data_IF_413914480887
#
_entry.id   IF_413914480887
#
_cell.length_a   1.000
_cell.length_b   1.000
_cell.length_c   1.000
_cell.angle_alpha   90.00
_cell.angle_beta   90.00
_cell.angle_gamma   90.00
#
_symmetry.space_group_name_H-M   'P 1'
#
loop_
_entity.id
_entity.type
_entity.pdbx_description
1 polymer ?
#
# COMPACT_ATOMS: atom_id res chain seq x y z
N UNK A 1 -9.18 7.11 -10.28
CA UNK A 1 -8.90 5.86 -9.96
C UNK A 1 -10.53 5.42 -9.14
N UNK A 2 -10.66 6.20 -7.59
CA UNK A 2 -12.05 5.92 -7.05
C UNK A 2 -13.19 6.71 -8.20
N UNK A 3 -12.88 7.45 -8.82
CA UNK A 3 -13.23 7.82 -10.60
C UNK A 3 -13.52 6.57 -11.33
N UNK A 4 -12.96 5.85 -11.85
CA UNK A 4 -12.79 5.31 -13.19
C UNK A 4 -13.79 3.35 -11.94
N UNK A 5 -13.74 3.78 -10.96
CA UNK A 5 -14.31 2.53 -11.00
C UNK A 5 -15.29 2.84 -10.15
N UNK A 6 -16.01 3.81 -10.32
CA UNK A 6 -16.85 4.14 -9.03
C UNK A 6 -16.76 3.92 -7.54
N UNK A 7 -15.89 3.62 -7.13
CA UNK A 7 -15.78 3.45 -5.39
C UNK A 7 -15.51 4.85 -5.13
N UNK A 8 -16.46 4.86 -3.54
CA UNK A 8 -16.02 6.03 -2.73
C UNK A 8 -15.21 5.78 -1.61
N UNK A 9 -13.72 6.42 -1.46
CA UNK A 9 -12.77 5.95 -0.58
C UNK A 9 -13.10 7.01 0.52
N UNK A 10 -13.97 7.68 0.73
CA UNK A 10 -13.88 9.02 1.46
C UNK A 10 -13.16 9.87 1.24
N UNK A 11 -12.47 9.65 0.41
CA UNK A 11 -11.86 10.87 0.22
C UNK A 11 -12.51 11.87 -0.27
N UNK A 12 -11.61 13.21 0.12
CA UNK A 12 -12.11 14.50 -0.35
C UNK A 12 -11.42 15.37 -0.36
N UNK A 13 -10.73 16.37 -1.59
CA UNK A 13 -10.16 17.08 -1.69
C UNK A 13 -10.62 18.76 -0.89
N UNK A 14 -9.59 18.75 -0.03
CA UNK A 14 -9.74 20.55 0.57
C UNK A 14 -8.48 21.17 -0.48
N UNK A 15 -9.24 22.85 -0.58
CA UNK A 15 -8.02 23.55 -0.83
C UNK A 15 -6.98 24.04 -0.23
N UNK A 16 -5.79 24.24 -0.62
CA UNK A 16 -4.71 24.56 0.47
C UNK A 16 -4.94 25.61 1.24
N UNK A 17 -5.48 26.66 1.16
CA UNK A 17 -5.68 28.20 2.05
C UNK A 17 -6.71 27.43 2.85
N UNK A 18 -8.02 26.29 2.47
CA UNK A 18 -8.96 26.41 3.71
C UNK A 18 -7.96 25.10 4.35
N UNK A 19 -7.00 24.53 4.07
CA UNK A 19 -6.48 23.43 5.38
C UNK A 19 -5.66 24.29 5.69
N UNK A 20 -4.86 25.37 5.14
CA UNK A 20 -3.87 26.51 6.32
C UNK A 20 -4.79 27.28 6.97
N UNK A 21 -5.93 27.54 6.70
CA UNK A 21 -7.17 28.34 7.29
C UNK A 21 -7.57 27.49 8.52
N UNK A 22 -7.83 26.14 8.79
CA UNK A 22 -8.35 25.15 9.36
C UNK A 22 -7.18 24.66 10.15
N UNK A 23 -5.61 24.52 9.81
CA UNK A 23 -4.76 24.48 10.48
C UNK A 23 -4.19 25.58 11.23
N UNK A 24 -3.82 26.78 11.02
CA UNK A 24 -4.21 27.68 12.28
C UNK A 24 -4.65 28.16 13.08
N UNK A 25 -6.51 27.57 12.66
CA UNK A 25 -7.13 27.57 13.68
C UNK A 25 -7.05 26.47 14.96
N UNK A 26 -6.89 25.09 14.46
CA UNK A 26 -6.44 24.45 15.37
C UNK A 26 -5.15 24.71 16.02
N UNK A 27 -4.06 25.52 15.67
CA UNK A 27 -3.04 25.96 16.30
C UNK A 27 -3.70 27.12 17.68
N UNK A 28 -4.46 27.77 17.18
CA UNK A 28 -4.95 28.65 17.76
C UNK A 28 -5.91 28.10 19.21
N UNK A 29 -6.82 27.28 18.66
CA UNK A 29 -7.54 26.65 19.69
C UNK A 29 -6.52 25.88 20.37
N UNK A 30 -5.35 24.99 20.47
CA UNK A 30 -4.91 23.93 21.10
C UNK A 30 -4.20 25.49 21.61
N UNK A 31 -3.44 26.57 21.63
CA UNK A 31 -2.88 27.57 22.22
C UNK A 31 -3.89 28.04 23.55
N UNK A 32 -5.14 28.61 23.11
CA UNK A 32 -6.09 28.64 24.33
C UNK A 32 -6.39 27.91 25.19
N UNK A 33 -6.65 26.83 24.63
CA UNK A 33 -6.59 25.69 25.90
C UNK A 33 -5.66 25.44 26.96
N UNK A 34 -4.40 25.26 26.58
CA UNK A 34 -3.29 25.08 27.07
C UNK A 34 -3.39 26.03 27.92
N UNK A 35 -3.24 27.89 27.30
CA UNK A 35 -3.05 28.71 28.58
C UNK A 35 -4.01 29.03 29.47
N UNK A 36 -5.24 28.55 29.23
CA UNK A 36 -7.01 28.67 29.94
C UNK A 36 -6.66 27.45 30.91
N UNK A 37 -5.79 26.29 30.65
CA UNK A 37 -5.65 25.22 31.97
C UNK A 37 -4.40 25.58 32.60
N UNK A 38 -3.74 26.68 32.24
CA UNK A 38 -2.12 26.58 32.55
C UNK A 38 -1.06 25.65 32.73
N UNK A 39 -1.47 25.09 31.20
CA UNK A 39 -0.56 23.95 30.80
C UNK A 39 0.70 24.15 30.39
N UNK A 40 1.10 25.47 29.71
CA UNK A 40 1.93 26.71 29.33
C UNK A 40 1.41 27.22 28.01
N UNK A 41 2.25 28.30 27.84
CA UNK A 41 2.60 28.28 26.38
C UNK A 41 3.43 27.80 25.59
N UNK A 42 2.83 28.01 24.04
CA UNK A 42 3.27 27.84 22.94
C UNK A 42 4.47 29.24 22.52
N UNK A 43 5.11 28.97 21.48
CA UNK A 43 5.99 30.03 21.01
C UNK A 43 5.32 30.51 19.70
N UNK A 44 5.52 32.18 19.17
CA UNK A 44 4.86 31.85 18.13
C UNK A 44 5.22 31.38 16.84
N UNK A 45 6.48 30.79 17.05
CA UNK A 45 7.34 30.24 15.83
C UNK A 45 6.97 28.98 15.98
N UNK A 46 6.91 28.03 17.17
CA UNK A 46 5.91 26.46 17.40
C UNK A 46 4.93 26.56 16.52
N UNK A 47 4.54 27.75 17.15
CA UNK A 47 2.50 27.82 16.73
C UNK A 47 2.64 27.65 14.68
N UNK A 48 3.69 28.76 14.68
CA UNK A 48 3.68 28.66 12.96
C UNK A 48 4.37 27.77 12.15
N UNK A 49 5.32 27.21 12.57
CA UNK A 49 5.69 25.72 12.22
C UNK A 49 4.96 24.95 12.29
N UNK A 50 4.10 24.38 13.44
CA UNK A 50 2.81 23.66 13.32
C UNK A 50 2.06 23.33 12.15
N UNK A 51 1.15 24.80 11.17
CA UNK A 51 0.74 25.05 10.75
C UNK A 51 1.14 24.11 9.08
N UNK A 52 2.22 24.18 8.71
CA UNK A 52 2.97 23.29 8.00
C UNK A 52 3.37 22.22 7.93
N UNK A 53 3.76 21.86 9.19
CA UNK A 53 4.60 20.42 9.34
C UNK A 53 3.77 19.49 8.99
N UNK A 54 4.27 17.90 9.05
CA UNK A 54 3.86 16.64 8.56
C UNK A 54 4.09 16.09 9.69
N UNK A 55 4.34 16.39 10.71
CA UNK A 55 4.60 16.00 11.69
C UNK A 55 5.34 16.52 13.04
N UNK A 56 5.64 15.83 14.10
CA UNK A 56 6.72 16.28 15.65
C UNK A 56 7.71 16.58 15.11
N UNK A 57 8.47 16.24 14.02
CA UNK A 57 9.60 15.90 13.70
C UNK A 57 9.82 16.93 12.90
N UNK A 58 9.07 17.60 12.38
CA UNK A 58 9.56 18.39 11.66
C UNK A 58 8.99 20.20 12.25
N UNK A 59 9.13 20.48 13.30
CA UNK A 59 8.93 21.28 14.49
C UNK A 59 10.32 21.65 15.20
N UNK A 60 11.21 22.02 14.71
CA UNK A 60 12.13 22.25 14.93
C UNK A 60 12.30 23.69 16.57
N UNK A 61 11.66 24.24 16.51
CA UNK A 61 11.03 25.50 17.87
C UNK A 61 10.54 24.71 18.83
N UNK A 62 10.07 23.35 18.75
CA UNK A 62 8.94 22.59 19.99
C UNK A 62 10.17 22.74 21.18
N UNK A 63 9.68 23.10 22.12
CA UNK A 63 10.13 22.63 23.69
C UNK A 63 9.53 21.24 24.19
N UNK A 64 10.39 20.46 24.10
CA UNK A 64 9.86 18.96 24.22
C UNK A 64 9.68 18.89 25.54
N UNK A 65 10.08 19.63 27.05
CA UNK A 65 9.48 20.01 28.32
C UNK A 65 8.34 20.29 28.06
N UNK A 66 7.81 20.96 27.54
CA UNK A 66 6.55 21.90 27.72
C UNK A 66 5.06 20.48 27.76
N UNK A 67 5.13 19.64 27.00
CA UNK A 67 4.51 18.38 26.80
C UNK A 67 4.01 18.05 27.94
N UNK A 68 5.57 16.86 28.32
CA UNK A 68 5.83 16.44 29.75
C UNK A 68 5.23 17.21 30.91
N UNK A 69 5.61 18.34 31.16
CA UNK A 69 4.75 19.11 32.41
C UNK A 69 3.35 19.12 32.23
N UNK A 70 3.01 19.39 31.14
CA UNK A 70 1.26 19.76 30.77
C UNK A 70 0.85 17.90 31.08
N UNK A 71 1.70 17.32 30.78
CA UNK A 71 0.66 15.66 31.03
C UNK A 71 1.46 15.79 32.37
N UNK A 72 1.56 16.04 33.09
CA UNK A 72 2.03 16.21 34.58
C UNK A 72 0.63 16.83 34.99
N UNK A 73 0.98 18.12 34.84
CA UNK A 73 -0.36 19.07 35.71
C UNK A 73 -1.70 18.31 35.27
N UNK A 74 -1.95 17.80 34.31
CA UNK A 74 -3.22 17.37 33.60
C UNK A 74 -3.82 16.21 34.87
N UNK A 75 -2.57 15.10 34.62
CA UNK A 75 -2.73 14.41 36.03
C UNK A 75 -3.19 14.56 37.64
N UNK A 76 -1.79 15.59 37.81
CA UNK A 76 -1.82 15.87 39.04
C UNK A 76 -3.47 16.60 39.19
N UNK A 77 -4.07 17.53 38.66
CA UNK A 77 -5.19 18.49 38.43
C UNK A 77 -6.52 17.61 38.14
N UNK A 78 -6.37 16.86 37.55
CA UNK A 78 -7.43 16.15 37.43
C UNK A 78 -8.05 16.74 36.06
N UNK A 79 -7.31 17.25 34.96
CA UNK A 79 -7.73 17.58 34.03
C UNK A 79 -9.13 16.97 33.12
N UNK A 80 -10.23 16.83 32.71
CA UNK A 80 -11.10 16.33 32.33
C UNK A 80 -11.12 16.92 30.78
N UNK A 81 -12.29 15.93 29.42
CA UNK A 81 -12.82 16.51 28.85
C UNK A 81 -13.59 17.48 28.52
N UNK A 82 -14.15 17.31 29.45
CA UNK A 82 -15.26 18.93 29.84
C UNK A 82 -14.56 20.06 30.01
N UNK A 83 -13.21 20.13 30.77
CA UNK A 83 -12.72 21.63 31.35
C UNK A 83 -12.09 21.94 29.68
N UNK A 84 -11.21 20.52 28.77
CA UNK A 84 -11.16 21.37 27.65
C UNK A 84 -12.44 22.04 26.56
N UNK A 85 -13.29 21.32 26.55
CA UNK A 85 -14.49 21.41 26.05
C UNK A 85 -15.16 23.11 26.76
N UNK A 86 -14.85 23.30 27.80
CA UNK A 86 -15.50 24.92 28.30
C UNK A 86 -14.22 25.52 28.13
N UNK A 87 -13.02 25.34 27.87
CA UNK A 87 -11.52 26.31 27.41
C UNK A 87 -12.17 27.02 26.05
N UNK A 88 -13.00 25.74 25.17
CA UNK A 88 -12.39 25.85 23.75
C UNK A 88 -13.97 27.13 23.59
N UNK A 89 -14.92 26.76 24.29
CA UNK A 89 -16.01 27.55 23.87
C UNK A 89 -15.69 29.13 24.84
N UNK A 90 -15.05 29.04 25.84
CA UNK A 90 -14.85 30.36 26.84
C UNK A 90 -13.93 31.32 25.78
N UNK A 91 -13.39 30.77 24.84
CA UNK A 91 -12.18 30.93 23.67
C UNK A 91 -12.59 31.39 22.74
N UNK A 92 -13.88 31.20 22.45
CA UNK A 92 -14.45 31.60 20.82
C UNK A 92 -14.41 30.24 20.16
N UNK A 93 -13.83 28.93 20.45
CA UNK A 93 -14.13 27.84 19.52
C UNK A 93 -14.69 27.08 19.65
N UNK A 94 -16.14 28.11 19.59
CA UNK A 94 -17.40 26.82 19.97
C UNK A 94 -17.92 25.48 19.06
N UNK A 95 -17.40 25.56 17.89
CA UNK A 95 -17.81 24.82 16.76
C UNK A 95 -16.74 23.60 17.45
N UNK A 96 -15.48 23.87 17.78
CA UNK A 96 -14.73 22.91 18.22
C UNK A 96 -14.98 21.99 19.60
N UNK A 97 -15.84 22.68 20.30
CA UNK A 97 -16.37 23.00 21.58
C UNK A 97 -17.30 21.95 21.56
N UNK A 98 -18.28 21.92 20.79
CA UNK A 98 -19.38 21.24 20.39
C UNK A 98 -19.61 19.89 19.53
N UNK A 99 -17.94 20.03 18.82
CA UNK A 99 -17.96 18.68 17.99
C UNK A 99 -16.85 17.96 19.04
N UNK A 100 -16.38 18.12 20.32
CA UNK A 100 -15.37 17.56 21.60
C UNK A 100 -17.04 17.02 21.79
N UNK A 101 -17.70 17.70 22.49
CA UNK A 101 -18.67 17.17 23.29
C UNK A 101 -19.41 16.04 22.59
N UNK A 102 -20.18 16.32 21.24
CA UNK A 102 -20.73 15.15 20.24
C UNK A 102 -20.25 14.04 20.20
N UNK A 103 -18.33 14.20 19.92
CA UNK A 103 -17.63 12.58 20.38
C UNK A 103 -17.55 12.07 21.75
N UNK A 104 -17.64 12.94 22.91
CA UNK A 104 -17.80 12.12 24.74
C UNK A 104 -19.34 11.21 24.16
N UNK A 105 -20.55 11.68 23.45
CA UNK A 105 -21.20 11.61 23.93
C UNK A 105 -21.78 10.08 22.81
N UNK A 106 -20.76 10.23 21.42
CA UNK A 106 -20.92 8.99 21.10
C UNK A 106 -19.71 8.12 21.61
N UNK A 107 -18.88 8.46 22.49
CA UNK A 107 -18.22 7.20 23.17
C UNK A 107 -18.82 6.53 23.94
N UNK A 108 -20.00 7.45 24.69
CA UNK A 108 -20.73 7.02 25.73
C UNK A 108 -21.77 5.83 25.21
N UNK A 109 -22.29 6.62 24.02
CA UNK A 109 -23.83 5.49 23.31
C UNK A 109 -22.63 4.45 22.47
N UNK A 110 -21.67 4.52 22.40
CA UNK A 110 -20.89 2.88 22.07
C UNK A 110 -20.98 2.70 20.04
N UNK A 111 -21.98 2.89 19.67
CA UNK A 111 -22.43 2.96 18.47
C UNK A 111 -20.74 3.13 17.20
N UNK A 112 -20.31 3.61 17.54
CA UNK A 112 -19.48 3.80 16.51
C UNK A 112 -18.22 2.85 16.96
N UNK A 113 -18.43 2.05 17.45
CA UNK A 113 -17.78 0.53 17.98
C UNK A 113 -18.23 -0.40 16.77
N UNK A 114 -19.23 -0.36 16.19
CA UNK A 114 -19.91 -1.02 15.05
C UNK A 114 -18.90 -1.00 14.01
N UNK A 115 -18.45 -2.31 13.46
CA UNK A 115 -17.91 -2.54 12.12
C UNK A 115 -18.51 -1.50 11.27
N UNK A 116 -17.48 -0.84 10.49
CA UNK A 116 -17.61 -0.47 9.27
C UNK A 116 -18.67 1.13 10.26
N UNK A 117 -18.63 1.47 11.54
CA UNK A 117 -19.36 2.28 11.94
C UNK A 117 -18.36 4.45 11.13
N UNK A 118 -19.36 5.15 11.07
CA UNK A 118 -18.88 6.29 10.37
C UNK A 118 -19.11 7.78 10.89
N UNK A 119 -18.29 8.55 11.22
CA UNK A 119 -19.23 9.87 11.73
C UNK A 119 -19.45 10.91 10.04
N UNK A 120 -21.07 11.46 10.24
CA UNK A 120 -21.48 12.77 8.91
C UNK A 120 -20.48 13.68 9.67
N UNK A 121 -21.23 14.64 8.48
CA UNK A 121 -20.22 15.66 9.10
C UNK A 121 -21.01 16.93 9.89
N UNK A 122 -22.01 16.56 10.71
CA UNK A 122 -22.83 16.86 11.95
C UNK A 122 -22.76 15.87 12.72
N UNK A 123 -21.54 14.93 13.00
CA UNK A 123 -21.15 13.93 14.48
C UNK A 123 -22.34 13.29 14.27
N UNK A 124 -23.18 12.73 13.51
CA UNK A 124 -24.30 11.74 14.07
C UNK A 124 -23.31 10.75 13.38
N UNK A 125 -23.53 9.11 14.19
CA UNK A 125 -23.12 8.00 13.60
C UNK A 125 -23.43 6.93 12.97
N UNK A 126 -22.92 6.73 11.77
CA UNK A 126 -23.85 5.55 10.90
C UNK A 126 -22.79 4.40 11.01
N UNK A 127 -23.73 3.70 11.81
CA UNK A 127 -23.74 2.12 11.86
C UNK A 127 -24.83 1.69 11.30
N UNK A 128 -24.16 -0.29 11.79
CA UNK A 128 -25.30 -1.21 11.70
C UNK A 128 -26.71 -0.45 12.32
N UNK A 129 -26.68 0.22 13.61
CA UNK A 129 -27.77 0.30 14.23
C UNK A 129 -28.61 1.52 13.56
N UNK A 130 -27.61 2.08 13.46
CA UNK A 130 -28.52 3.75 12.69
C UNK A 130 -28.95 3.82 11.38
N UNK A 131 -28.02 2.94 10.47
CA UNK A 131 -27.94 3.43 9.13
C UNK A 131 -27.92 1.25 8.62
N UNK A 132 -28.85 0.62 8.66
CA UNK A 132 -28.43 -0.65 8.24
C UNK A 132 -28.05 -0.66 7.14
N UNK A 133 -27.42 -2.12 6.71
CA UNK A 133 -26.52 -2.33 5.04
C UNK A 133 -28.46 -2.83 4.67
N UNK A 134 -28.15 -2.57 3.41
CA UNK A 134 -29.11 -3.26 2.59
C UNK A 134 -28.75 -3.89 1.28
N UNK A 135 -27.42 -4.14 1.31
CA UNK A 135 -27.05 -5.27 0.71
C UNK A 135 -27.81 -6.53 0.31
N UNK A 136 -27.92 -6.70 -0.40
CA UNK A 136 -28.61 -7.74 -1.45
C UNK A 136 -28.12 -8.99 -2.14
N UNK A 137 -27.00 -8.59 -3.09
CA UNK A 137 -25.95 -9.23 -3.75
C UNK A 137 -25.39 -7.97 -4.44
N UNK A 138 -24.24 -8.69 -5.59
CA UNK A 138 -23.32 -7.75 -6.25
C UNK A 138 -24.95 -6.84 -7.15
N UNK A 139 -24.10 -5.76 -7.22
CA UNK A 139 -24.33 -4.36 -7.65
C UNK A 139 -25.66 -4.07 -6.68
N UNK A 140 -25.84 -4.36 -5.59
CA UNK A 140 -26.66 -3.75 -5.04
C UNK A 140 -26.01 -3.04 -3.51
N UNK A 141 -24.81 -2.40 -3.73
CA UNK A 141 -24.73 -1.79 -3.00
C UNK A 141 -24.30 -0.48 -3.00
N UNK A 142 -23.85 0.44 -2.06
CA UNK A 142 -23.65 1.73 -2.34
C UNK A 142 -23.36 2.29 -3.36
N UNK A 143 -24.16 3.41 -4.28
CA UNK A 143 -23.82 3.75 -5.46
C UNK A 143 -23.83 5.26 -4.98
N UNK A 144 -22.73 6.32 -5.64
CA UNK A 144 -22.51 7.36 -5.32
C UNK A 144 -22.74 8.48 -6.22
N UNK A 145 -24.17 9.35 -5.47
CA UNK A 145 -24.60 10.06 -6.12
C UNK A 145 -23.76 11.19 -7.21
N UNK A 146 -24.69 11.55 -8.41
CA UNK A 146 -23.80 12.39 -8.95
C UNK A 146 -23.13 13.46 -8.66
N UNK A 147 -23.62 13.89 -7.67
CA UNK A 147 -22.42 15.17 -6.80
C UNK A 147 -21.61 14.46 -5.80
N UNK A 148 -21.83 13.56 -5.51
CA UNK A 148 -20.37 12.61 -5.05
C UNK A 148 -19.48 12.03 -6.19
N UNK A 149 -19.92 11.76 -7.07
CA UNK A 149 -19.37 11.18 -8.08
C UNK A 149 -18.52 12.64 -9.16
N UNK A 150 -19.09 13.49 -8.70
CA UNK A 150 -18.48 14.62 -9.41
C UNK A 150 -16.85 15.06 -8.36
N UNK A 151 -17.48 15.11 -7.02
CA UNK A 151 -16.23 15.32 -6.17
C UNK A 151 -15.21 14.18 -6.38
N UNK A 152 -15.50 13.11 -6.12
CA UNK A 152 -14.46 11.86 -6.56
C UNK A 152 -13.47 12.13 -7.97
N UNK A 153 -14.54 12.66 -8.93
CA UNK A 153 -13.60 12.72 -10.34
C UNK A 153 -12.53 14.37 -10.40
N UNK A 154 -12.63 15.05 -9.32
CA UNK A 154 -12.11 15.79 -8.86
C UNK A 154 -10.93 16.05 -8.04
N UNK A 155 -10.68 14.69 -7.49
CA UNK A 155 -9.51 14.74 -6.40
C UNK A 155 -8.46 14.73 -6.80
N UNK A 156 -7.30 15.49 -6.13
CA UNK A 156 -6.12 15.79 -6.40
C UNK A 156 -5.16 14.63 -6.88
N UNK A 157 -4.27 14.88 -7.68
CA UNK A 157 -3.22 14.01 -8.45
C UNK A 157 -3.98 12.67 -9.03
N UNK A 158 -4.92 13.25 -9.66
CA UNK A 158 -5.82 12.15 -10.44
C UNK A 158 -4.67 11.23 -11.45
N UNK A 159 -4.88 10.14 -11.66
CA UNK A 159 -3.61 9.21 -12.97
C UNK A 159 -5.14 7.60 -12.56
N UNK A 160 -4.69 8.21 -14.04
CA UNK A 160 -5.69 7.02 -14.64
C UNK A 160 -5.04 6.07 -14.77
N UNK A 161 -5.52 4.80 -15.14
CA UNK A 161 -5.01 3.36 -16.22
C UNK A 161 -4.19 3.77 -17.05
N UNK A 162 -4.63 4.41 -18.63
CA UNK A 162 -3.70 4.84 -19.64
C UNK A 162 -2.54 6.27 -18.76
N UNK A 163 -2.57 6.77 -17.96
CA UNK A 163 -1.65 7.44 -17.48
C UNK A 163 -0.24 6.82 -17.31
N UNK A 164 -0.90 5.68 -16.03
CA UNK A 164 -0.05 4.64 -15.35
C UNK A 164 0.96 3.84 -16.91
N UNK A 165 -0.05 3.39 -18.03
CA UNK A 165 0.16 2.76 -18.61
C UNK A 165 1.76 3.63 -19.77
N UNK A 166 1.26 5.22 -19.82
CA UNK A 166 2.70 5.99 -20.83
C UNK A 166 3.59 5.66 -19.70
N UNK A 167 3.47 5.98 -18.24
CA UNK A 167 4.37 6.11 -17.39
C UNK A 167 5.76 4.66 -17.20
N UNK A 168 4.88 3.73 -17.88
CA UNK A 168 5.59 2.48 -17.58
C UNK A 168 5.86 2.10 -19.11
N UNK A 169 5.66 2.92 -19.84
CA UNK A 169 6.34 2.76 -21.27
C UNK A 169 7.61 3.66 -21.88
N UNK A 170 7.57 4.51 -20.69
CA UNK A 170 8.70 5.81 -20.79
C UNK A 170 10.03 4.72 -19.82
N UNK A 171 10.09 3.67 -19.14
CA UNK A 171 10.87 2.64 -19.17
C UNK A 171 10.75 1.88 -19.69
N UNK A 172 10.00 1.46 -20.98
CA UNK A 172 10.59 0.53 -22.30
C UNK A 172 11.92 0.89 -22.77
N UNK A 173 12.23 -0.87 -22.78
CA UNK A 173 13.54 -1.43 -23.41
C UNK A 173 13.47 -2.84 -24.06
N UNK A 174 14.57 -3.00 -24.67
CA UNK A 174 14.52 -4.48 -25.39
C UNK A 174 15.60 -5.33 -24.63
N UNK A 175 15.43 -4.97 -23.89
CA UNK A 175 16.63 -6.37 -22.79
C UNK A 175 15.77 -7.39 -22.50
N UNK A 176 14.55 -7.44 -22.68
CA UNK A 176 13.85 -8.25 -22.20
C UNK A 176 13.02 -8.74 -23.20
N UNK A 177 13.12 -10.48 -23.85
CA UNK A 177 12.24 -10.58 -24.98
C UNK A 177 12.01 -11.75 -25.06
N UNK A 178 11.08 -12.58 -25.65
CA UNK A 178 10.44 -13.75 -25.41
C UNK A 178 11.40 -14.66 -27.25
N UNK A 179 11.80 -15.84 -26.55
CA UNK A 179 12.53 -16.33 -27.72
C UNK A 179 12.29 -17.29 -28.43
N UNK A 180 11.01 -17.76 -27.99
CA UNK A 180 10.35 -19.27 -28.19
C UNK A 180 9.91 -19.70 -26.99
N UNK A 181 8.76 -20.99 -27.33
CA UNK A 181 8.21 -21.65 -26.40
C UNK A 181 9.04 -22.22 -25.61
N UNK A 182 9.06 -22.48 -24.36
CA UNK A 182 9.09 -22.73 -22.75
C UNK A 182 8.93 -24.64 -23.10
N UNK A 183 10.11 -25.52 -23.46
CA UNK A 183 9.93 -27.17 -22.78
C UNK A 183 10.04 -27.07 -21.24
N UNK A 184 9.67 -28.20 -20.52
CA UNK A 184 10.20 -29.14 -19.85
C UNK A 184 11.67 -29.35 -19.58
N UNK A 185 12.72 -28.98 -18.50
CA UNK A 185 13.53 -29.12 -18.30
C UNK A 185 14.27 -30.57 -17.36
N UNK A 186 14.51 -31.14 -17.37
CA UNK A 186 15.07 -32.60 -16.53
C UNK A 186 16.42 -32.30 -16.17
N UNK A 187 17.21 -30.83 -15.89
CA UNK A 187 18.65 -30.82 -15.24
C UNK A 187 18.23 -30.65 -13.62
N UNK A 188 18.58 -31.12 -12.76
CA UNK A 188 17.91 -30.98 -11.12
C UNK A 188 18.70 -29.39 -10.78
N UNK A 189 19.57 -29.25 -11.55
CA UNK A 189 20.47 -27.54 -10.93
C UNK A 189 19.08 -26.26 -11.83
N UNK A 190 18.36 -27.10 -12.96
CA UNK A 190 16.94 -25.61 -13.22
C UNK A 190 16.67 -25.31 -12.66
N UNK A 191 15.74 -23.99 -12.32
CA UNK A 191 14.84 -23.35 -11.50
C UNK A 191 14.42 -22.45 -12.20
N UNK A 192 13.26 -22.17 -12.45
CA UNK A 192 12.60 -21.53 -13.65
C UNK A 192 12.15 -20.27 -12.72
N UNK A 193 12.19 -19.07 -13.49
CA UNK A 193 11.63 -17.72 -12.91
C UNK A 193 10.23 -17.47 -13.88
N UNK A 194 9.07 -17.96 -13.23
CA UNK A 194 7.90 -17.53 -13.83
C UNK A 194 7.51 -16.49 -13.59
N UNK A 195 7.21 -15.62 -14.86
CA UNK A 195 7.33 -13.94 -15.01
C UNK A 195 4.98 -13.92 -15.79
N UNK A 196 4.91 -12.98 -15.73
CA UNK A 196 3.66 -12.91 -15.54
C UNK A 196 3.76 -12.39 -17.22
N UNK A 197 2.15 -12.43 -17.76
CA UNK A 197 2.48 -11.86 -19.04
C UNK A 197 2.68 -10.54 -19.79
N UNK A 198 3.10 -9.42 -18.57
CA UNK A 198 3.12 -8.20 -19.14
C UNK A 198 4.56 -7.69 -19.29
N UNK A 199 5.13 -8.60 -18.63
CA UNK A 199 6.85 -8.81 -18.91
C UNK A 199 7.09 -8.62 -20.23
N UNK A 200 8.46 -7.57 -20.18
CA UNK A 200 8.93 -7.54 -21.46
C UNK A 200 8.29 -6.76 -22.38
N UNK A 201 6.55 -6.31 -22.18
CA UNK A 201 5.28 -5.64 -23.09
C UNK A 201 5.31 -4.44 -22.34
N UNK A 202 3.89 -4.25 -21.61
CA UNK A 202 3.76 -3.33 -20.78
C UNK A 202 3.96 -2.51 -19.57
N UNK A 203 5.03 -3.70 -18.54
CA UNK A 203 5.19 -3.12 -17.60
C UNK A 203 6.69 -3.29 -17.34
N UNK A 204 7.36 -2.49 -16.58
CA UNK A 204 8.75 -2.11 -16.91
C UNK A 204 9.21 -2.10 -15.45
N UNK A 205 8.89 -1.83 -14.61
CA UNK A 205 9.28 -1.26 -13.41
C UNK A 205 8.07 -1.78 -12.22
N UNK A 206 8.86 -2.09 -11.31
CA UNK A 206 7.83 -2.69 -10.11
C UNK A 206 7.30 -1.41 -9.23
N UNK A 207 6.43 -2.01 -8.18
CA UNK A 207 6.03 -1.11 -7.45
C UNK A 207 6.71 -0.70 -6.71
N UNK A 208 8.03 -1.26 -5.98
CA UNK A 208 9.00 -0.62 -5.21
C UNK A 208 10.04 0.11 -6.18
N UNK A 209 10.34 0.40 -7.47
CA UNK A 209 10.89 1.34 -8.16
C UNK A 209 11.96 0.58 -8.78
N UNK A 210 12.47 -0.49 -8.41
CA UNK A 210 13.14 -1.58 -9.19
C UNK A 210 12.62 -1.92 -10.88
N UNK A 211 12.99 -1.88 -12.22
CA UNK A 211 13.28 -2.52 -12.83
C UNK A 211 12.82 -3.70 -13.14
N UNK A 212 12.17 -4.69 -13.63
CA UNK A 212 11.69 -6.11 -13.74
C UNK A 212 12.81 -6.22 -14.12
N UNK A 213 13.73 -6.04 -15.08
CA UNK A 213 15.00 -6.65 -15.45
C UNK A 213 15.91 -6.41 -14.40
N UNK A 214 15.43 -5.48 -13.86
CA UNK A 214 17.18 -5.39 -11.98
C UNK A 214 17.03 -6.42 -11.21
N UNK A 215 14.81 -6.91 -11.13
CA UNK A 215 14.59 -7.61 -9.97
C UNK A 215 14.71 -9.40 -10.57
N UNK A 216 14.56 -9.68 -11.81
CA UNK A 216 15.17 -10.95 -12.18
C UNK A 216 16.44 -11.10 -12.20
N UNK A 217 17.28 -10.04 -12.65
CA UNK A 217 19.20 -10.27 -12.58
C UNK A 217 19.66 -10.63 -11.01
N UNK A 218 18.89 -10.31 -10.08
CA UNK A 218 19.24 -10.29 -8.85
C UNK A 218 18.67 -11.25 -8.42
N UNK A 219 17.73 -12.23 -8.80
CA UNK A 219 16.76 -13.74 -8.50
C UNK A 219 18.25 -14.20 -9.09
N UNK A 220 18.32 -13.86 -10.50
CA UNK A 220 19.39 -14.74 -11.52
C UNK A 220 20.61 -15.09 -10.53
N UNK A 221 21.27 -14.24 -10.23
CA UNK A 221 22.52 -14.28 -9.24
C UNK A 221 22.76 -14.35 -7.93
N UNK A 222 21.32 -14.37 -7.04
CA UNK A 222 21.19 -15.51 -6.45
C UNK A 222 20.98 -17.24 -6.64
N UNK A 223 20.69 -17.56 -7.84
CA UNK A 223 20.27 -19.34 -8.24
C UNK A 223 21.61 -19.32 -8.36
N UNK A 224 22.89 -18.58 -9.09
CA UNK A 224 24.02 -18.59 -9.30
C UNK A 224 25.12 -18.95 -8.31
N UNK A 225 24.76 -18.40 -7.65
CA UNK A 225 25.66 -18.14 -6.12
C UNK A 225 25.46 -19.63 -5.24
N UNK A 226 24.34 -19.95 -5.84
CA UNK A 226 23.87 -21.55 -4.86
C UNK A 226 24.38 -22.70 -6.06
N UNK A 227 24.48 -22.50 -7.11
CA UNK A 227 24.96 -23.44 -8.13
C UNK A 227 23.88 -23.71 -9.22
N UNK A 228 22.88 -22.88 -8.86
CA UNK A 228 21.72 -23.30 -9.95
C UNK A 228 21.85 -22.64 -11.16
N UNK A 229 20.94 -22.98 -11.89
CA UNK A 229 20.63 -22.38 -13.65
C UNK A 229 19.25 -22.10 -13.63
N UNK A 230 19.53 -20.83 -13.66
CA UNK A 230 17.64 -19.70 -13.49
C UNK A 230 17.86 -19.64 -15.28
N UNK A 231 16.05 -19.81 -15.05
CA UNK A 231 15.57 -19.65 -16.66
C UNK A 231 14.77 -18.92 -16.62
N UNK A 232 14.21 -18.16 -17.71
CA UNK A 232 12.85 -16.92 -17.40
C UNK A 232 12.25 -17.67 -18.22
N UNK A 233 10.76 -17.36 -17.79
CA UNK A 233 9.52 -18.37 -18.48
C UNK A 233 8.37 -16.94 -18.27
N UNK A 234 7.82 -16.29 -19.61
CA UNK A 234 6.78 -15.79 -19.14
C UNK A 234 5.62 -16.90 -19.34
N UNK A 235 4.96 -16.49 -18.20
CA UNK A 235 3.02 -17.75 -18.30
C UNK A 235 2.53 -16.50 -18.85
N UNK A 236 1.45 -16.85 -19.80
CA UNK A 236 0.62 -15.96 -20.81
C UNK A 236 -0.43 -16.07 -20.40
N UNK A 237 -1.03 -16.85 -19.98
CA UNK A 237 -2.60 -17.45 -19.32
C UNK A 237 -2.70 -17.36 -18.09
N UNK A 238 -2.34 -16.84 -17.34
CA UNK A 238 -2.69 -16.30 -15.93
C UNK A 238 -2.08 -14.86 -15.87
N UNK A 239 -3.20 -14.42 -14.44
CA UNK A 239 -1.99 -13.31 -13.84
C UNK A 239 -1.86 -13.50 -12.23
N UNK A 240 -2.47 -15.18 -11.91
CA UNK A 240 -2.11 -15.25 -10.38
C UNK A 240 -1.46 -16.06 -10.12
N UNK A 241 -0.36 -15.02 -9.47
CA UNK A 241 0.89 -15.46 -8.91
C UNK A 241 1.29 -17.12 -8.43
N UNK A 242 0.19 -17.40 -8.03
CA UNK A 242 0.75 -18.85 -7.42
C UNK A 242 0.54 -20.34 -8.87
N UNK A 243 -0.38 -19.85 -9.78
CA UNK A 243 -0.33 -20.73 -10.98
C UNK A 243 0.46 -19.47 -11.57
N UNK A 244 0.97 -18.65 -11.70
CA UNK A 244 2.62 -18.53 -12.49
C UNK A 244 3.74 -19.13 -11.97
N UNK A 245 3.91 -19.09 -10.69
CA UNK A 245 4.75 -19.81 -9.84
C UNK A 245 4.72 -21.23 -10.38
N UNK A 246 3.91 -22.07 -9.73
CA UNK A 246 3.06 -23.43 -10.36
C UNK A 246 3.51 -24.10 -11.39
N UNK A 247 3.35 -23.40 -12.61
CA UNK A 247 3.38 -23.54 -14.26
C UNK A 247 5.18 -23.64 -14.12
N UNK A 248 5.69 -22.54 -13.71
CA UNK A 248 6.92 -22.46 -13.39
C UNK A 248 7.81 -23.64 -13.17
N UNK A 249 6.87 -23.96 -11.97
CA UNK A 249 7.95 -25.35 -11.13
C UNK A 249 7.34 -26.42 -11.80
N UNK A 250 6.29 -26.59 -12.73
CA UNK A 250 6.46 -27.93 -13.29
C UNK A 250 7.08 -27.63 -14.61
N UNK A 251 7.72 -26.73 -15.25
CA UNK A 251 8.66 -26.61 -16.68
C UNK A 251 9.98 -26.66 -16.11
N UNK A 252 9.86 -26.70 -14.87
CA UNK A 252 11.77 -26.93 -13.84
C UNK A 252 12.27 -28.17 -13.69
N UNK A 253 13.48 -28.45 -14.18
CA UNK A 253 14.04 -29.74 -13.78
C UNK A 253 13.92 -29.28 -12.44
N UNK A 254 14.59 -29.05 -11.56
CA UNK A 254 14.64 -29.31 -9.56
C UNK A 254 13.53 -29.29 -9.52
N UNK A 255 12.26 -29.08 -10.08
CA UNK A 255 10.87 -28.75 -9.72
C UNK A 255 10.78 -27.51 -8.81
N UNK A 256 11.57 -26.68 -8.39
CA UNK A 256 11.51 -25.17 -8.15
C UNK A 256 11.35 -24.18 -8.66
N UNK A 257 10.51 -23.12 -8.43
CA UNK A 257 10.43 -22.00 -9.38
C UNK A 257 10.48 -20.94 -8.08
N UNK A 258 10.45 -19.83 -9.21
CA UNK A 258 11.05 -18.22 -8.36
C UNK A 258 9.40 -17.99 -9.22
N UNK A 259 7.94 -17.65 -8.81
CA UNK A 259 7.19 -16.64 -9.34
C UNK A 259 7.07 -15.18 -8.96
N UNK A 260 7.36 -14.31 -10.71
CA UNK A 260 7.48 -12.91 -10.13
C UNK A 260 6.13 -12.10 -11.12
N UNK A 261 4.87 -11.30 -10.78
CA UNK A 261 4.79 -10.67 -11.64
C UNK A 261 5.15 -9.42 -11.42
N UNK A 262 5.09 -8.96 -12.64
CA UNK A 262 5.55 -7.28 -13.69
C UNK A 262 5.50 -6.20 -12.22
N UNK A 263 4.52 -6.29 -11.37
CA UNK A 263 4.65 -5.17 -10.88
C UNK A 263 5.35 -5.61 -9.03
N UNK A 264 6.13 -6.75 -9.01
CA UNK A 264 7.03 -6.85 -8.28
C UNK A 264 6.69 -8.00 -6.99
N UNK A 265 5.50 -8.62 -6.88
CA UNK A 265 4.71 -9.55 -6.11
C UNK A 265 5.98 -11.02 -6.59
N UNK A 266 6.19 -11.20 -5.15
CA UNK A 266 6.92 -12.73 -5.91
C UNK A 266 6.56 -13.82 -4.88
N UNK A 267 7.45 -14.98 -5.35
CA UNK A 267 7.17 -16.21 -4.26
C UNK A 267 8.11 -17.43 -4.83
N UNK A 268 8.07 -18.38 -4.07
CA UNK A 268 8.91 -19.75 -4.43
C UNK A 268 8.04 -20.66 -4.18
N UNK A 269 8.25 -21.35 -5.51
CA UNK A 269 6.70 -22.55 -5.76
C UNK A 269 7.86 -23.76 -5.99
N UNK A 270 6.88 -25.01 -5.65
CA UNK A 270 7.51 -26.25 -5.82
C UNK A 270 6.34 -26.75 -6.27
N UNK A 271 6.37 -27.98 -7.24
CA UNK A 271 5.70 -28.63 -8.28
C UNK A 271 4.57 -29.71 -7.45
N UNK A 272 4.60 -29.95 -6.81
CA UNK A 272 4.12 -30.95 -5.87
C UNK A 272 3.29 -30.40 -4.97
N UNK A 273 3.23 -28.68 -4.51
CA UNK A 273 2.59 -28.18 -4.01
C UNK A 273 0.74 -27.68 -4.73
N UNK A 274 0.26 -27.39 -4.05
CA UNK A 274 -1.32 -26.83 -4.21
C UNK A 274 -0.75 -25.81 -4.89
N UNK A 275 -1.65 -25.14 -5.95
CA UNK A 275 -2.15 -23.65 -6.72
C UNK A 275 -1.72 -22.79 -5.55
N UNK A 276 -2.41 -22.49 -4.20
CA UNK A 276 -2.27 -21.11 -3.33
C UNK A 276 -1.20 -21.62 -2.10
N UNK A 277 -0.65 -23.05 -2.60
CA UNK A 277 0.56 -22.92 -1.37
C UNK A 277 1.50 -22.48 -2.03
N UNK A 278 2.89 -21.97 -1.15
CA UNK A 278 4.34 -21.71 -1.66
C UNK A 278 5.19 -21.67 -0.31
N UNK A 279 6.75 -22.22 -0.63
CA UNK A 279 7.47 -22.12 0.01
C UNK A 279 8.00 -21.13 0.61
N UNK A 280 7.90 -19.85 0.12
CA UNK A 280 8.08 -18.52 0.72
C UNK A 280 7.28 -17.49 -0.08
N UNK A 281 6.47 -16.14 0.54
CA UNK A 281 5.96 -15.52 0.42
C UNK A 281 6.41 -13.89 -0.20
N UNK A 282 6.68 -13.16 -0.85
CA UNK A 282 6.98 -11.76 -0.85
C UNK A 282 6.02 -11.15 -1.16
N UNK A 283 4.84 -10.86 -0.24
CA UNK A 283 3.26 -10.22 -0.63
C UNK A 283 3.66 -8.53 -1.16
N UNK A 284 4.33 -7.59 -0.40
CA UNK A 284 4.30 -6.32 -0.32
C UNK A 284 5.19 -6.12 -1.35
N UNK A 285 5.01 -5.81 -2.28
CA UNK A 285 5.99 -5.47 -3.39
C UNK A 285 6.60 -4.22 -3.02
N UNK A 286 6.09 -3.05 -3.11
CA UNK A 286 6.88 -1.65 -2.66
C UNK A 286 7.95 -1.90 -1.87
N UNK A 287 8.11 -2.89 -0.73
CA UNK A 287 8.87 -2.68 0.15
C UNK A 287 10.26 -4.01 0.00
N UNK A 288 9.69 -4.92 -1.13
CA UNK A 288 11.01 -5.58 -1.44
C UNK A 288 12.18 -5.01 -2.57
N UNK A 289 13.53 -5.08 -1.63
CA UNK A 289 14.53 -4.53 -2.50
C UNK A 289 15.52 -5.73 -3.32
N UNK A 290 16.61 -4.88 -3.74
CA UNK A 290 17.71 -5.37 -4.45
C UNK A 290 17.75 -6.80 -3.96
N UNK A 291 18.52 -6.49 -2.55
CA UNK A 291 18.80 -8.12 -1.69
C UNK A 291 18.14 -8.61 -1.51
N UNK A 292 16.32 -8.19 -0.84
CA UNK A 292 15.38 -9.32 -0.83
C UNK A 292 14.99 -10.28 -2.26
N UNK A 293 15.42 -9.52 -3.80
CA UNK A 293 15.31 -10.80 -4.43
C UNK A 293 16.51 -11.38 -4.72
N UNK A 294 17.33 -10.83 -4.81
CA UNK A 294 18.44 -11.84 -4.49
C UNK A 294 18.48 -12.76 -3.52
N UNK A 295 18.29 -12.34 -2.53
CA UNK A 295 18.16 -14.05 -1.34
C UNK A 295 17.16 -14.85 -1.61
N UNK A 296 16.20 -14.14 -2.35
CA UNK A 296 14.69 -14.85 -2.84
C UNK A 296 16.00 -16.15 -3.72
N UNK A 297 16.37 -15.70 -4.66
CA UNK A 297 17.38 -16.07 -5.47
C UNK A 297 18.27 -17.36 -5.17
N UNK A 298 18.83 -16.69 -3.85
CA UNK A 298 19.78 -17.94 -3.12
C UNK A 298 18.87 -18.93 -2.19
N UNK A 299 17.78 -18.24 -2.02
CA UNK A 299 16.87 -19.44 -1.16
C UNK A 299 16.05 -20.34 -2.14
N UNK A 300 15.65 -19.64 -3.31
CA UNK A 300 15.15 -20.95 -4.34
C UNK A 300 16.14 -21.93 -4.60
N UNK A 301 17.28 -21.58 -4.92
CA UNK A 301 18.48 -22.31 -5.22
C UNK A 301 18.94 -23.66 -4.19
N UNK A 302 18.53 -23.14 -2.93
CA UNK A 302 18.82 -23.89 -1.74
C UNK A 302 17.47 -25.01 -1.43
N UNK A 303 16.41 -24.45 -1.47
CA UNK A 303 15.14 -25.38 -2.02
C UNK A 303 15.15 -26.21 -3.41
N UNK A 304 16.40 -25.99 -4.05
CA UNK A 304 16.12 -26.66 -5.71
C UNK A 304 16.93 -28.20 -5.31
N UNK A 305 18.07 -27.70 -4.46
CA UNK A 305 19.43 -29.02 -3.65
C UNK A 305 18.59 -29.60 -2.50
N UNK A 306 17.26 -29.65 -1.84
CA UNK A 306 16.72 -30.00 -0.96
C UNK A 306 17.07 -29.58 0.55
N UNK A 307 17.57 -28.71 0.62
CA UNK A 307 18.20 -27.64 1.73
C UNK A 307 16.83 -27.21 2.84
N UNK A 308 17.01 -26.45 3.83
CA UNK A 308 15.55 -25.83 4.11
C UNK A 308 16.63 -24.66 4.69
N UNK A 309 16.44 -23.43 3.53
CA UNK A 309 16.93 -22.39 3.85
C UNK A 309 16.24 -21.69 4.91
N UNK A 310 16.21 -20.28 5.62
CA UNK A 310 15.70 -19.45 6.79
C UNK A 310 14.89 -18.81 6.07
N UNK A 311 13.40 -18.83 6.28
CA UNK A 311 12.57 -18.01 5.48
C UNK A 311 13.08 -16.36 5.62
N UNK A 312 12.67 -15.48 4.53
CA UNK A 312 13.10 -14.29 4.81
C UNK A 312 11.69 -13.54 5.35
N UNK A 313 11.58 -12.54 6.43
CA UNK A 313 10.57 -11.56 6.44
C UNK A 313 10.14 -10.79 5.68
N UNK A 314 8.96 -11.02 5.70
CA UNK A 314 8.54 -9.51 4.43
C UNK A 314 8.67 -8.08 5.72
N UNK A 315 9.78 -7.33 5.17
CA UNK A 315 9.98 -5.85 5.32
C UNK A 315 8.76 -5.26 6.15
N UNK A 316 8.82 -4.85 7.60
CA UNK A 316 7.81 -4.03 7.92
C UNK A 316 7.89 -2.47 7.93
N UNK A 317 6.82 -2.03 7.93
CA UNK A 317 6.97 -0.55 7.87
C UNK A 317 5.91 0.14 8.33
N UNK A 318 6.30 1.55 9.10
CA UNK A 318 4.66 2.04 9.52
C UNK A 318 3.96 3.05 8.73
N UNK A 319 4.33 3.00 7.46
CA UNK A 319 3.28 3.64 6.69
C UNK A 319 2.53 2.81 6.36
N UNK A 320 1.22 3.36 6.04
CA UNK A 320 -0.11 2.72 5.40
C UNK A 320 0.15 2.21 4.31
N UNK A 321 1.06 1.13 4.09
CA UNK A 321 1.29 0.72 2.28
C UNK A 321 0.06 -0.27 2.04
N UNK A 322 -0.69 -0.30 1.84
CA UNK A 322 -2.37 -1.09 1.09
C UNK A 322 -2.95 0.54 0.88
N UNK A 323 -2.87 1.59 1.65
CA UNK A 323 -3.71 2.69 1.34
C UNK A 323 -2.78 3.67 0.13
N UNK A 324 -1.65 3.67 0.37
CA UNK A 324 -0.53 4.15 -0.68
C UNK A 324 -0.67 3.49 -1.97
N UNK A 325 -0.43 1.71 -1.70
CA UNK A 325 0.15 0.88 -3.12
C UNK A 325 -1.15 0.48 -3.75
N UNK A 326 -2.13 0.02 -3.02
CA UNK A 326 -3.40 -0.23 -3.49
C UNK A 326 -3.92 -0.05 -4.73
N UNK A 327 -4.52 1.27 -5.06
CA UNK A 327 -4.84 1.89 -6.20
C UNK A 327 -3.52 1.78 -6.92
N UNK A 328 -2.42 1.56 -7.13
CA UNK A 328 -1.48 1.78 -8.29
C UNK A 328 -1.54 0.26 -8.75
N UNK A 329 -1.24 -0.70 -7.71
CA UNK A 329 -1.51 -2.16 -7.76
C UNK A 329 -2.66 -2.57 -8.53
N UNK A 330 -3.70 -2.49 -8.43
CA UNK A 330 -4.94 -2.53 -9.22
C UNK A 330 -4.71 -2.24 -10.82
N UNK A 331 -4.59 -0.74 -10.96
CA UNK A 331 -4.17 -0.07 -11.87
C UNK A 331 -3.13 -1.14 -12.89
N UNK A 332 -2.07 -1.88 -11.98
CA UNK A 332 -1.09 -2.39 -12.87
C UNK A 332 -1.46 -3.98 -13.49
N UNK A 333 -2.46 -4.65 -12.36
CA UNK A 333 -3.26 -5.88 -13.00
C UNK A 333 -3.95 -5.28 -14.29
N UNK A 334 -4.80 -4.22 -14.27
CA UNK A 334 -5.80 -3.90 -15.30
C UNK A 334 -4.54 -3.88 -16.46
N UNK A 335 -3.61 -3.07 -16.42
CA UNK A 335 -2.35 -2.95 -17.59
C UNK A 335 -2.07 -4.81 -18.13
N UNK A 336 -2.01 -5.29 -16.87
CA UNK A 336 -1.72 -7.08 -17.08
C UNK A 336 -2.01 -7.44 -17.89
N UNK A 337 -3.61 -7.45 -17.16
CA UNK A 337 -4.89 -8.46 -17.96
C UNK A 337 -4.73 -7.99 -19.51
N UNK A 338 -4.97 -7.10 -20.11
CA UNK A 338 -4.74 -6.93 -21.44
C UNK A 338 -3.45 -7.93 -21.86
N UNK A 339 -2.76 -7.97 -21.51
CA UNK A 339 -1.45 -8.89 -22.24
C UNK A 339 -1.40 -10.53 -21.83
N UNK A 340 -2.58 -11.04 -21.42
CA UNK A 340 -3.45 -11.99 -21.04
C UNK A 340 -3.66 -12.71 -22.41
N UNK A 341 -2.74 -14.03 -22.81
CA UNK A 341 -3.17 -14.89 -24.40
C UNK A 341 -3.35 -16.31 -23.81
N UNK A 342 -3.69 -17.31 -24.72
CA UNK A 342 -4.23 -18.49 -24.34
C UNK A 342 -2.89 -18.78 -25.20
N UNK A 343 -1.58 -18.36 -24.97
CA UNK A 343 -0.02 -18.68 -25.88
C UNK A 343 0.47 -19.44 -24.66
N UNK A 344 1.01 -20.60 -25.26
CA UNK A 344 1.92 -21.22 -24.51
C UNK A 344 2.91 -20.52 -23.73
N UNK A 345 3.63 -21.28 -22.14
CA UNK A 345 4.62 -20.39 -21.72
C UNK A 345 6.12 -20.06 -22.58
N UNK A 346 6.48 -19.28 -22.48
CA UNK A 346 7.69 -18.25 -23.77
C UNK A 346 8.88 -18.56 -23.06
N UNK A 347 9.75 -19.20 -23.27
CA UNK A 347 11.30 -18.71 -22.67
C UNK A 347 11.30 -17.44 -23.40
N UNK A 348 12.48 -17.06 -22.05
CA UNK A 348 12.78 -15.57 -21.98
C UNK A 348 14.35 -14.71 -22.00
N UNK A 349 14.77 -14.15 -22.66
CA UNK A 349 16.31 -13.76 -22.42
C UNK A 349 16.40 -12.26 -22.31
N UNK A 350 17.46 -12.11 -21.14
CA UNK A 350 17.71 -10.98 -20.55
C UNK A 350 19.10 -10.31 -20.58
N UNK A 351 19.30 -9.53 -21.40
CA UNK A 351 20.71 -9.09 -22.21
C UNK A 351 20.95 -7.63 -21.11
N UNK A 352 22.30 -8.28 -21.17
CA UNK A 352 23.17 -6.73 -19.85
C UNK A 352 23.12 -5.37 -20.53
N UNK A 353 22.41 -4.98 -20.29
CA UNK A 353 22.46 -3.73 -20.63
C UNK A 353 23.35 -2.78 -20.96
#
# INVERSE_FOLDING_TARGET
MQRDWGVDGGLRTADEVEVARLRRRATEAVSAVYSWLGLGDFSQEWAEQAIDAAGSKDISSGDLMLPLTAARTIMETNVTMLDVIAALAENGFDLEAQRCLDMLKARVAGDYLQTSAIFDEEMNVLSLVTDPNEYSGPGTGYQPTPARQAQIDTIRQQRSVADLLVEQKSFGNKNIFATGSAEVSYDPRDVVIGVSPATGKDIWVTLSGLSVADAITEILAGLEEEGCVGRIVRINDSLDLGMIGLTAARLSGSGVSVGLQAKGTALIHRRDLAPLANLELYSVAPTITRELYRMMGINAGRHAKGATPEPVRNPYSDEAIEARYHTKVVSLVAIERNCVTKEVPEVMELRKS
#
